data_IF_427846019056
#
_entry.id   IF_427846019056
#
_cell.length_a   1.000
_cell.length_b   1.000
_cell.length_c   1.000
_cell.angle_alpha   90.00
_cell.angle_beta   90.00
_cell.angle_gamma   90.00
#
_symmetry.space_group_name_H-M   'P 1'
#
loop_
_entity.id
_entity.type
_entity.pdbx_description
1 polymer ?
#
# COMPACT_ATOMS: atom_id res chain seq x y z
N UNK A 1 1.85 6.87 -7.76
CA UNK A 1 0.42 6.55 -8.55
C UNK A 1 0.54 5.40 -9.55
N UNK A 2 1.14 5.95 -10.74
CA UNK A 2 1.12 4.89 -11.84
C UNK A 2 1.37 3.74 -11.82
N UNK A 3 2.88 3.51 -10.91
CA UNK A 3 3.45 2.32 -10.87
C UNK A 3 2.09 1.27 -9.86
N UNK A 4 1.23 2.09 -8.87
CA UNK A 4 0.07 1.54 -8.32
C UNK A 4 -0.72 0.90 -9.35
N UNK A 5 -1.05 1.74 -9.97
CA UNK A 5 -2.36 1.38 -11.06
C UNK A 5 -1.76 0.08 -11.97
N UNK A 6 -0.24 0.22 -12.19
CA UNK A 6 0.32 -0.68 -13.35
C UNK A 6 0.48 -2.45 -12.59
N UNK A 7 0.51 -2.21 -11.29
CA UNK A 7 0.19 -3.78 -10.62
C UNK A 7 -1.21 -3.86 -10.36
N UNK A 8 -2.05 -3.20 -9.87
CA UNK A 8 -3.16 -3.60 -9.60
C UNK A 8 -4.12 -4.15 -11.10
N UNK A 9 -3.52 -3.38 -12.08
CA UNK A 9 -4.37 -3.70 -13.84
C UNK A 9 -5.57 -2.59 -13.63
N UNK A 10 -5.72 -1.60 -12.76
CA UNK A 10 -6.92 -0.89 -12.09
C UNK A 10 -6.74 0.34 -12.19
N UNK A 11 -7.65 1.08 -12.75
CA UNK A 11 -7.51 2.71 -12.49
C UNK A 11 -7.51 3.01 -10.83
N UNK A 12 -6.65 3.59 -10.11
CA UNK A 12 -6.50 3.66 -8.54
C UNK A 12 -7.48 4.95 -8.41
N UNK A 13 -8.79 4.67 -7.32
CA UNK A 13 -10.09 5.23 -6.97
C UNK A 13 -9.05 6.57 -6.40
N UNK A 14 -8.98 8.00 -6.74
CA UNK A 14 -8.31 8.99 -6.48
C UNK A 14 -8.21 9.18 -4.52
N UNK A 15 -9.23 8.46 -4.08
CA UNK A 15 -9.52 8.75 -2.71
C UNK A 15 -8.44 7.78 -1.72
N UNK A 16 -7.88 6.41 -2.51
CA UNK A 16 -7.36 5.17 -1.90
C UNK A 16 -6.16 5.91 -1.25
N UNK A 17 -5.00 6.51 -1.83
CA UNK A 17 -4.19 6.63 -0.80
C UNK A 17 -4.46 7.75 0.07
N UNK A 18 -5.19 8.88 -0.04
CA UNK A 18 -5.70 9.49 0.95
C UNK A 18 -6.10 8.79 2.42
N UNK A 19 -7.28 8.42 2.27
CA UNK A 19 -7.50 7.32 3.52
C UNK A 19 -6.42 6.39 4.16
N UNK A 20 -5.63 6.05 3.16
CA UNK A 20 -4.48 4.96 4.28
C UNK A 20 -3.62 6.76 4.55
N UNK A 21 -3.30 7.92 4.09
CA UNK A 21 -2.66 8.91 5.10
C UNK A 21 -3.59 9.17 5.85
N UNK A 22 -4.68 9.51 5.86
CA UNK A 22 -5.76 9.81 7.06
C UNK A 22 -5.70 8.94 8.38
N UNK A 23 -5.08 7.39 7.80
CA UNK A 23 -5.35 6.90 9.19
C UNK A 23 -4.00 6.75 9.54
N UNK A 24 -2.90 7.23 8.84
CA UNK A 24 -1.41 7.45 8.97
C UNK A 24 -0.60 5.75 9.17
N UNK A 25 -1.56 5.24 7.88
CA UNK A 25 -0.65 4.12 7.47
C UNK A 25 0.44 4.09 6.69
N UNK A 26 0.16 5.04 6.17
CA UNK A 26 1.34 5.74 5.04
C UNK A 26 1.85 7.17 4.66
N UNK A 27 3.04 7.38 4.62
CA UNK A 27 3.29 8.67 4.45
C UNK A 27 4.97 9.21 3.04
N UNK A 28 4.39 10.07 3.16
CA UNK A 28 5.34 10.61 1.80
C UNK A 28 6.86 10.71 1.99
N UNK A 29 7.89 9.48 1.39
CA UNK A 29 9.18 10.02 1.94
C UNK A 29 10.09 10.57 1.25
N UNK A 30 9.76 10.74 0.09
CA UNK A 30 10.23 11.93 -1.17
C UNK A 30 9.45 11.87 -2.44
N UNK A 31 10.01 12.22 -4.01
CA UNK A 31 9.40 12.16 -4.75
C UNK A 31 10.78 11.88 -5.45
N UNK A 32 10.23 10.77 -6.82
CA UNK A 32 11.16 10.08 -7.76
C UNK A 32 11.77 11.80 -8.69
N UNK A 33 12.66 11.39 -9.10
CA UNK A 33 13.69 12.18 -10.09
C UNK A 33 13.25 12.00 -11.41
N UNK A 34 11.73 12.02 -11.72
CA UNK A 34 11.43 11.72 -12.91
C UNK A 34 10.49 12.73 -13.32
N UNK A 35 9.98 13.08 -15.01
CA UNK A 35 9.44 13.93 -14.78
C UNK A 35 7.81 13.74 -14.34
N UNK A 36 7.43 14.75 -14.05
CA UNK A 36 5.70 14.38 -13.16
C UNK A 36 6.59 14.53 -11.65
N UNK A 37 7.40 14.41 -10.98
CA UNK A 37 7.94 14.14 -10.03
C UNK A 37 7.17 13.64 -8.90
N UNK A 38 6.57 12.44 -9.23
CA UNK A 38 5.46 11.65 -8.58
C UNK A 38 6.28 11.26 -6.97
N UNK A 39 5.11 11.56 -5.98
CA UNK A 39 5.30 11.51 -4.84
C UNK A 39 5.43 9.59 -4.11
N UNK A 40 6.70 9.21 -3.33
CA UNK A 40 6.84 8.23 -2.65
C UNK A 40 6.39 7.72 -1.45
N UNK A 41 5.84 6.75 -1.42
CA UNK A 41 4.81 6.21 -0.23
C UNK A 41 5.57 4.94 0.40
N UNK A 42 5.71 4.97 1.49
CA UNK A 42 6.02 4.12 2.48
C UNK A 42 4.86 4.07 3.83
N UNK A 43 5.01 3.01 4.03
CA UNK A 43 4.33 2.32 5.41
C UNK A 43 4.79 3.25 6.71
N UNK A 44 4.11 3.59 7.77
CA UNK A 44 4.55 4.31 8.97
C UNK A 44 4.47 3.29 10.28
N UNK A 45 4.99 3.54 11.61
CA UNK A 45 4.51 2.90 12.91
C UNK A 45 3.48 2.20 13.25
N UNK A 46 2.64 3.29 13.03
CA UNK A 46 1.09 3.15 12.55
C UNK A 46 0.37 1.93 12.29
N UNK A 47 0.96 2.05 10.83
CA UNK A 47 1.07 0.51 10.29
C UNK A 47 1.29 -0.38 11.18
N UNK A 48 2.10 -0.48 11.38
CA UNK A 48 2.97 -1.88 12.15
C UNK A 48 1.98 -1.92 13.61
N UNK A 49 1.49 -1.40 14.65
CA UNK A 49 0.63 -0.88 15.44
C UNK A 49 -1.06 -1.72 15.05
N UNK A 50 -1.28 -1.10 14.17
CA UNK A 50 -2.59 -1.63 14.15
C UNK A 50 -2.87 -3.17 13.47
N UNK A 51 -1.79 -3.30 12.42
CA UNK A 51 -1.70 -4.54 12.36
C UNK A 51 -1.00 -5.38 13.35
N UNK A 52 -0.60 -5.36 14.09
CA UNK A 52 -0.17 -5.84 15.44
C UNK A 52 1.77 -6.54 14.96
N UNK A 53 2.58 -5.94 14.54
CA UNK A 53 3.56 -6.43 13.29
C UNK A 53 4.72 -5.73 13.95
N UNK A 54 5.81 -6.27 14.92
CA UNK A 54 7.19 -5.55 15.12
C UNK A 54 8.01 -5.33 14.08
N UNK A 55 7.74 -5.66 12.55
CA UNK A 55 8.52 -5.15 11.78
C UNK A 55 7.74 -5.70 10.10
N UNK A 56 8.18 -5.38 9.20
CA UNK A 56 7.95 -5.62 7.93
C UNK A 56 8.23 -6.72 7.41
N UNK A 57 8.89 -7.27 7.92
CA UNK A 57 9.47 -8.63 7.79
C UNK A 57 8.89 -9.79 8.12
N UNK A 58 7.99 -9.52 9.21
CA UNK A 58 6.39 -10.32 9.76
C UNK A 58 5.25 -10.42 8.64
N UNK A 59 5.47 -9.18 7.76
CA UNK A 59 4.27 -9.72 6.74
C UNK A 59 4.30 -11.43 6.02
N UNK A 60 3.33 -11.83 5.59
CA UNK A 60 3.06 -12.81 4.90
C UNK A 60 3.06 -13.06 3.96
N UNK A 61 3.85 -13.79 3.14
CA UNK A 61 4.68 -14.19 1.97
C UNK A 61 3.19 -13.82 0.97
N UNK A 62 4.45 -13.26 0.18
CA UNK A 62 2.66 -13.08 -1.13
C UNK A 62 2.21 -14.68 -1.62
N UNK A 63 2.90 -15.22 -1.99
CA UNK A 63 2.27 -16.28 -2.31
C UNK A 63 1.74 -17.15 -1.65
N UNK A 64 1.50 -16.89 0.08
CA UNK A 64 0.38 -17.08 0.90
C UNK A 64 -0.76 -17.01 0.90
N UNK A 65 -0.83 -15.35 -0.08
CA UNK A 65 -1.82 -14.70 0.03
C UNK A 65 -2.47 -15.18 -1.86
N UNK A 66 -2.17 -15.23 -2.55
CA UNK A 66 -2.75 -16.24 -3.77
C UNK A 66 -3.68 -17.36 -3.13
N UNK A 67 -3.24 -18.31 -2.46
CA UNK A 67 -3.25 -19.45 -2.38
C UNK A 67 -4.64 -19.07 -1.03
N UNK A 68 -5.08 -18.29 -0.12
CA UNK A 68 -6.29 -17.63 0.36
C UNK A 68 -7.16 -16.98 -0.55
N UNK A 69 -8.03 -17.63 -1.71
CA UNK A 69 -8.72 -16.60 -2.46
C UNK A 69 -10.24 -16.54 -1.32
N UNK A 70 -10.04 -15.41 -0.61
CA UNK A 70 -11.43 -15.21 0.15
C UNK A 70 -12.43 -15.48 -1.16
N UNK A 71 -13.60 -16.10 -0.90
CA UNK A 71 -14.27 -16.85 -1.77
C UNK A 71 -15.08 -14.71 -1.74
N UNK A 72 -15.16 -14.49 -3.02
CA UNK A 72 -16.05 -13.13 -3.32
C UNK A 72 -17.45 -14.01 -3.10
N UNK A 73 -18.36 -13.78 -2.11
CA UNK A 73 -19.51 -13.54 -1.78
C UNK A 73 -19.93 -12.04 -2.44
N UNK A 74 -20.45 -12.70 -4.05
CA UNK A 74 -21.43 -11.52 -4.67
C UNK A 74 -22.57 -11.69 -4.16
#
# INVERSE_FOLDING_TARGET
RGEIEEIRGVALNPNAIRQLQERDWIDVIGQKDVPGRPSLYATTKHFLNDFNLRSLSELPDIESFLQNEIPLNV
#
